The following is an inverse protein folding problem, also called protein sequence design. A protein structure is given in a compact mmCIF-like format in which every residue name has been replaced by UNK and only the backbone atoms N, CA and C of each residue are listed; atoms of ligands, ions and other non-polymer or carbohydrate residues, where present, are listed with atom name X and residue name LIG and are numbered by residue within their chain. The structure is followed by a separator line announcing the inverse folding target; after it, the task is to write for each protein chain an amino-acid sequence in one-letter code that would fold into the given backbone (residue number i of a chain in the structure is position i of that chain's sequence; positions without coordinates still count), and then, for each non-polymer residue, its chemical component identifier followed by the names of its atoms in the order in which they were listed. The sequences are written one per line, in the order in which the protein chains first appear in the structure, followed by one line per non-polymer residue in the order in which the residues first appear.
data_IF_151176220204
#
_entry.id   IF_151176220204
#
_cell.length_a   1.000
_cell.length_b   1.000
_cell.length_c   1.000
_cell.angle_alpha   90.00
_cell.angle_beta   90.00
_cell.angle_gamma   90.00
#
_symmetry.space_group_name_H-M   'P 1'
#
loop_
_entity.id
_entity.type
_entity.pdbx_description
1 polymer ?
#
# COMPACT_ATOMS: atom_id res chain seq x y z
N UNK A 1 33.27 -4.25 -4.13
CA UNK A 1 32.87 -3.89 -2.84
C UNK A 1 32.59 -2.63 -2.99
N UNK A 2 31.89 -2.29 -2.16
CA UNK A 2 30.63 -1.07 -2.15
C UNK A 2 31.50 0.05 -1.27
N UNK A 3 32.99 0.06 -0.89
CA UNK A 3 33.63 0.28 0.52
C UNK A 3 35.22 0.35 -0.40
N UNK A 4 35.52 0.20 -1.47
CA UNK A 4 36.37 0.02 -2.52
C UNK A 4 36.32 1.26 -3.73
N UNK A 5 37.51 2.51 -3.08
CA UNK A 5 37.69 3.77 -3.76
C UNK A 5 37.55 2.96 -5.34
N UNK A 6 38.86 2.45 -5.36
CA UNK A 6 39.16 2.01 -6.91
C UNK A 6 38.21 1.47 -7.88
N UNK A 7 37.35 0.35 -7.04
CA UNK A 7 35.92 0.00 -8.07
C UNK A 7 35.37 1.32 -8.84
N UNK A 8 35.22 2.51 -7.96
CA UNK A 8 34.22 3.82 -8.32
C UNK A 8 34.92 4.08 -9.24
N UNK A 9 36.45 4.76 -9.10
CA UNK A 9 37.22 4.89 -10.46
C UNK A 9 37.36 4.13 -11.60
N UNK A 10 37.50 2.95 -11.36
CA UNK A 10 37.44 2.13 -12.15
C UNK A 10 35.95 2.18 -13.50
N UNK A 11 34.66 2.27 -12.55
CA UNK A 11 33.47 1.98 -12.50
C UNK A 11 33.07 3.53 -13.35
N UNK A 12 33.86 4.56 -12.70
CA UNK A 12 33.99 5.98 -13.61
C UNK A 12 34.80 5.49 -14.97
N UNK A 13 35.76 5.65 -15.11
CA UNK A 13 36.21 5.37 -16.38
C UNK A 13 35.61 4.77 -17.56
N UNK A 14 34.90 3.37 -17.37
CA UNK A 14 34.16 2.45 -18.14
C UNK A 14 32.76 3.44 -18.20
N UNK A 15 32.30 4.50 -17.50
CA UNK A 15 31.19 4.96 -17.45
C UNK A 15 31.18 6.80 -18.75
N UNK A 16 32.69 6.62 -18.31
CA UNK A 16 33.53 8.11 -19.60
C UNK A 16 33.59 7.41 -20.58
N UNK A 17 34.24 6.18 -20.63
CA UNK A 17 34.42 5.20 -22.05
C UNK A 17 33.16 5.25 -22.85
N UNK A 18 31.95 4.86 -22.19
CA UNK A 18 30.73 4.32 -23.03
C UNK A 18 29.95 5.37 -23.54
N UNK A 19 30.19 6.60 -22.81
CA UNK A 19 29.48 8.38 -22.77
C UNK A 19 30.11 8.50 -24.19
N UNK A 20 31.63 8.69 -24.11
CA UNK A 20 32.28 9.15 -25.63
C UNK A 20 31.58 8.38 -26.82
N UNK A 21 31.76 6.59 -26.23
CA UNK A 21 31.14 5.73 -27.68
C UNK A 21 29.87 5.57 -27.79
N UNK A 22 29.05 5.98 -27.15
CA UNK A 22 27.19 6.17 -27.49
C UNK A 22 26.80 7.53 -27.48
N UNK A 23 27.67 8.58 -27.54
CA UNK A 23 27.08 10.09 -27.26
C UNK A 23 25.97 10.37 -26.41
N UNK A 24 26.58 9.51 -25.36
CA UNK A 24 25.05 9.40 -24.03
C UNK A 24 25.08 10.89 -23.13
N UNK A 25 25.90 11.89 -23.48
CA UNK A 25 25.43 13.33 -22.96
C UNK A 25 25.99 13.62 -21.97
N UNK A 26 26.69 12.64 -20.60
CA UNK A 26 26.08 12.38 -19.06
C UNK A 26 25.24 11.99 -18.85
N UNK A 27 24.29 11.59 -19.43
CA UNK A 27 23.15 11.01 -19.24
C UNK A 27 23.15 9.73 -18.48
N UNK A 28 22.81 9.61 -17.03
CA UNK A 28 23.37 8.18 -15.64
C UNK A 28 21.89 7.93 -14.94
N UNK A 29 21.90 6.84 -15.10
CA UNK A 29 20.94 6.38 -14.01
C UNK A 29 21.40 4.97 -13.01
N UNK A 30 21.45 5.27 -11.57
CA UNK A 30 21.67 4.36 -10.69
C UNK A 30 20.59 3.41 -10.12
N UNK A 31 21.26 1.77 -10.44
CA UNK A 31 19.91 1.54 -9.52
C UNK A 31 20.52 0.81 -8.59
N UNK A 32 20.31 1.08 -7.31
CA UNK A 32 20.76 -0.06 -5.80
C UNK A 32 19.69 -1.00 -5.77
N UNK A 33 20.09 -1.91 -6.15
CA UNK A 33 19.42 -3.25 -5.98
C UNK A 33 19.96 -4.03 -4.71
N UNK A 34 20.33 -3.62 -3.66
CA UNK A 34 21.00 -4.00 -2.52
C UNK A 34 20.11 -3.48 -1.18
N UNK A 35 20.77 -3.91 -0.45
CA UNK A 35 20.56 -3.84 1.60
C UNK A 35 20.54 -2.30 1.16
N UNK A 36 19.73 -1.46 1.49
CA UNK A 36 19.37 0.24 2.20
C UNK A 36 20.64 0.78 2.91
N UNK A 37 21.59 -0.20 4.08
CA UNK A 37 22.34 0.46 4.57
C UNK A 37 23.50 0.99 3.78
N UNK A 38 23.78 0.41 2.68
CA UNK A 38 24.69 0.35 1.58
C UNK A 38 24.78 1.93 0.89
N UNK A 39 23.12 2.44 0.73
CA UNK A 39 22.77 3.16 0.03
C UNK A 39 23.35 5.11 0.10
N UNK A 40 23.90 5.10 1.27
CA UNK A 40 24.64 6.41 1.66
C UNK A 40 26.23 6.20 1.20
N UNK A 41 26.98 5.28 1.51
CA UNK A 41 27.80 4.77 1.28
C UNK A 41 27.95 4.93 -0.59
N UNK A 42 27.32 4.37 -0.86
CA UNK A 42 27.57 4.59 -2.31
C UNK A 42 26.94 5.77 -2.94
N UNK A 43 26.23 6.71 -2.44
CA UNK A 43 26.15 7.91 -2.93
C UNK A 43 26.81 8.47 -2.72
N UNK A 44 27.94 8.88 -1.53
CA UNK A 44 28.79 9.37 -1.28
C UNK A 44 29.86 9.32 -2.44
N UNK A 45 30.45 8.22 -2.25
CA UNK A 45 31.17 7.30 -3.84
C UNK A 45 30.66 8.24 -5.17
N UNK A 46 29.61 7.49 -5.29
CA UNK A 46 29.57 8.45 -6.50
C UNK A 46 29.38 9.49 -6.45
N UNK A 47 29.64 10.79 -5.92
CA UNK A 47 29.85 11.98 -6.01
C UNK A 47 31.10 12.28 -5.74
N UNK A 48 32.01 11.46 -4.73
CA UNK A 48 33.93 12.07 -4.76
C UNK A 48 34.46 11.77 -5.83
N UNK A 49 34.10 9.85 -6.13
CA UNK A 49 34.63 9.99 -7.33
C UNK A 49 33.98 10.58 -8.81
N UNK A 50 33.64 11.58 -8.61
CA UNK A 50 32.56 12.06 -10.13
C UNK A 50 32.06 11.61 -10.76
N UNK A 51 31.02 10.12 -10.38
CA UNK A 51 30.50 9.43 -11.44
C UNK A 51 29.26 10.37 -12.09
N UNK A 52 28.35 10.77 -10.42
CA UNK A 52 27.61 12.41 -10.72
C UNK A 52 28.07 13.01 -12.16
N UNK A 53 27.58 13.29 -13.32
CA UNK A 53 28.43 14.44 -14.15
C UNK A 53 27.63 15.95 -13.62
N UNK A 54 28.31 16.53 -14.32
CA UNK A 54 27.61 17.86 -14.09
C UNK A 54 26.79 18.14 -15.70
N UNK A 55 26.91 17.38 -16.37
CA UNK A 55 25.87 17.64 -17.87
C UNK A 55 24.88 16.33 -17.92
N UNK A 56 23.62 16.09 -19.10
CA UNK A 56 23.14 15.58 -18.92
C UNK A 56 21.76 15.17 -17.21
N UNK A 57 21.39 14.49 -17.09
CA UNK A 57 20.81 13.86 -16.20
C UNK A 57 21.69 12.62 -15.22
N UNK A 58 20.88 12.91 -13.52
CA UNK A 58 21.84 11.90 -12.94
C UNK A 58 20.30 11.18 -12.32
N UNK A 59 20.08 10.14 -12.38
CA UNK A 59 18.58 9.54 -11.52
C UNK A 59 19.64 8.18 -10.43
N UNK A 60 19.03 8.47 -9.48
CA UNK A 60 19.02 7.16 -8.30
C UNK A 60 17.58 6.51 -8.09
N UNK A 61 17.99 5.38 -9.01
CA UNK A 61 16.96 4.31 -8.18
C UNK A 61 17.06 3.55 -7.07
N UNK A 62 16.37 3.52 -5.87
CA UNK A 62 17.16 3.03 -4.90
C UNK A 62 15.31 2.44 -4.40
N UNK A 63 15.56 0.82 -3.79
CA UNK A 63 14.70 0.21 -3.44
C UNK A 63 13.94 0.21 -1.95
N UNK A 64 13.13 -0.19 -1.28
CA UNK A 64 12.54 -0.19 -0.14
C UNK A 64 13.48 -1.62 0.76
N UNK A 65 13.47 -1.54 1.83
CA UNK A 65 12.69 -0.32 3.36
C UNK A 65 13.65 1.00 2.53
N UNK A 66 12.73 2.07 3.36
CA UNK A 66 13.48 3.35 3.43
C UNK A 66 13.43 3.38 4.98
N UNK A 67 14.54 2.81 5.41
CA UNK A 67 14.76 3.00 7.27
C UNK A 67 13.27 2.51 7.88
N UNK A 68 13.57 2.22 9.54
CA UNK A 68 13.13 1.25 10.01
C UNK A 68 12.05 1.60 10.94
N UNK A 69 12.00 3.17 11.07
CA UNK A 69 11.51 4.45 11.50
C UNK A 69 11.67 5.67 11.16
N UNK A 70 11.09 6.53 11.42
CA UNK A 70 11.60 8.38 11.29
C UNK A 70 12.65 8.26 10.91
N UNK A 71 13.37 8.22 12.15
CA UNK A 71 14.78 8.67 12.34
C UNK A 71 15.91 7.75 11.86
N UNK A 72 15.60 6.86 11.44
CA UNK A 72 16.45 5.99 10.36
C UNK A 72 16.56 6.23 8.80
N UNK A 73 15.09 6.37 8.77
CA UNK A 73 14.47 7.03 7.32
C UNK A 73 15.17 7.72 7.18
N UNK A 74 15.44 9.15 8.30
CA UNK A 74 15.67 10.53 7.52
C UNK A 74 17.44 10.80 7.79
N UNK A 75 17.97 9.88 8.37
CA UNK A 75 19.01 9.69 8.61
C UNK A 75 19.33 9.11 6.84
N UNK A 76 19.34 8.13 6.66
CA UNK A 76 18.96 7.55 5.59
C UNK A 76 19.01 9.00 4.13
N UNK A 77 17.64 9.13 4.35
CA UNK A 77 17.83 10.52 3.53
C UNK A 77 18.30 11.95 3.56
N UNK A 78 19.25 12.07 4.18
CA UNK A 78 20.10 12.75 4.58
C UNK A 78 21.23 12.37 3.65
N UNK A 79 21.74 11.45 4.16
CA UNK A 79 22.88 10.45 3.45
C UNK A 79 22.72 10.59 2.16
N UNK A 80 21.78 10.38 1.58
CA UNK A 80 21.58 10.10 -0.19
C UNK A 80 21.61 11.54 -0.28
N UNK A 81 20.59 12.82 -0.02
CA UNK A 81 20.76 14.01 0.14
C UNK A 81 21.85 14.53 -0.07
N UNK A 82 22.77 14.30 0.42
CA UNK A 82 24.52 14.76 0.28
C UNK A 82 24.81 14.56 -1.06
N UNK A 83 24.08 14.07 -1.93
CA UNK A 83 25.21 13.64 -3.06
C UNK A 83 23.90 13.50 -4.50
N UNK A 84 22.55 13.49 -4.07
CA UNK A 84 21.90 13.26 -5.22
C UNK A 84 20.37 14.37 -4.67
N UNK A 85 19.70 15.57 -5.46
CA UNK A 85 18.76 15.90 -5.06
C UNK A 85 17.45 15.28 -5.37
N UNK A 86 16.33 15.89 -4.31
CA UNK A 86 15.01 14.78 -3.84
C UNK A 86 14.60 14.53 -5.56
N UNK A 87 15.15 15.31 -6.81
CA UNK A 87 14.57 15.57 -7.98
C UNK A 87 14.95 14.50 -8.86
N UNK A 88 16.35 13.85 -8.35
CA UNK A 88 17.45 12.88 -9.22
C UNK A 88 16.87 11.57 -8.45
N UNK A 89 15.95 11.52 -6.72
CA UNK A 89 15.80 10.30 -6.45
C UNK A 89 14.71 9.42 -6.61
N UNK A 90 14.39 8.05 -7.00
CA UNK A 90 13.46 7.59 -7.39
C UNK A 90 12.96 6.53 -6.41
N UNK A 91 12.50 6.56 -5.55
CA UNK A 91 12.14 5.55 -4.47
C UNK A 91 10.67 4.74 -5.50
N UNK A 92 11.23 3.12 -5.40
CA UNK A 92 10.64 2.44 -5.74
C UNK A 92 9.16 1.81 -5.02
N UNK A 93 7.87 2.06 -5.01
CA UNK A 93 6.89 1.40 -4.45
C UNK A 93 6.42 0.47 -5.39
N UNK A 94 6.56 -0.42 -6.11
CA UNK A 94 6.17 -1.20 -6.58
C UNK A 94 4.69 -1.19 -7.27
N UNK A 95 3.76 -1.19 -5.83
CA UNK A 95 2.17 -1.03 -6.05
C UNK A 95 1.92 -0.03 -6.76
N UNK A 96 3.04 1.55 -6.68
CA UNK A 96 2.09 2.65 -7.31
C UNK A 96 2.81 2.56 -9.04
N UNK A 97 3.39 1.72 -9.19
CA UNK A 97 3.61 0.92 -10.95
C UNK A 97 2.40 0.01 -11.05
N UNK A 98 1.42 -0.36 -10.33
CA UNK A 98 0.75 -1.23 -11.00
C UNK A 98 -0.27 -0.38 -11.63
N UNK A 99 -0.99 -0.73 -12.46
CA UNK A 99 -2.13 0.01 -13.41
C UNK A 99 -3.19 0.36 -12.75
N UNK A 100 -3.82 -0.74 -11.64
CA UNK A 100 -4.99 -1.05 -11.16
C UNK A 100 -4.92 0.47 -9.92
N UNK A 101 -3.73 0.53 -9.54
CA UNK A 101 -3.31 1.32 -8.05
C UNK A 101 -3.66 3.22 -8.95
N UNK A 102 -2.96 3.52 -10.10
CA UNK A 102 -3.34 4.68 -10.95
C UNK A 102 -4.26 4.71 -10.89
N UNK A 103 -5.31 4.10 -12.02
CA UNK A 103 -6.53 3.59 -12.04
C UNK A 103 -7.33 4.47 -11.17
N UNK A 104 -7.09 4.51 -9.69
CA UNK A 104 -7.74 4.90 -8.79
C UNK A 104 -7.80 6.86 -8.97
N UNK A 105 -6.96 7.39 -9.47
CA UNK A 105 -7.26 8.95 -9.80
C UNK A 105 -7.76 9.09 -11.04
N UNK A 106 -8.19 8.14 -12.17
CA UNK A 106 -9.30 8.48 -12.64
C UNK A 106 -10.66 8.22 -12.75
N UNK A 107 -10.54 6.93 -11.64
CA UNK A 107 -12.15 6.51 -11.41
C UNK A 107 -12.31 7.53 -10.46
N UNK A 108 -11.99 8.71 -9.50
CA UNK A 108 -12.26 8.89 -8.22
C UNK A 108 -12.27 10.78 -9.37
N UNK A 109 -11.31 11.13 -10.26
CA UNK A 109 -11.25 12.68 -10.87
C UNK A 109 -11.93 12.46 -12.14
N UNK A 110 -12.33 11.25 -12.67
CA UNK A 110 -12.55 11.59 -14.09
C UNK A 110 -13.86 10.79 -15.13
N UNK A 111 -15.30 10.48 -13.27
CA UNK A 111 -16.31 10.02 -13.50
C UNK A 111 -17.01 11.16 -12.35
N UNK A 112 -18.13 11.84 -13.13
CA UNK A 112 -18.94 12.42 -12.61
C UNK A 112 -19.83 11.97 -11.15
N UNK A 113 -20.07 10.72 -11.82
CA UNK A 113 -21.02 9.69 -10.67
C UNK A 113 -19.99 9.59 -8.95
N UNK A 114 -18.61 9.10 -9.59
CA UNK A 114 -18.10 8.74 -8.54
C UNK A 114 -17.38 9.64 -7.64
N UNK A 115 -17.17 10.83 -8.55
CA UNK A 115 -16.24 12.19 -7.69
C UNK A 115 -17.52 12.93 -6.57
N UNK A 116 -19.09 12.91 -7.54
CA UNK A 116 -19.80 13.18 -6.86
C UNK A 116 -20.35 12.46 -5.17
N UNK A 117 -19.98 11.39 -5.52
CA UNK A 117 -20.15 10.79 -3.83
C UNK A 117 -19.54 10.53 -2.90
N UNK A 118 -17.94 10.92 -3.16
CA UNK A 118 -16.88 10.84 -3.13
C UNK A 118 -16.35 11.49 -1.53
N UNK A 119 -17.21 11.44 -0.38
CA UNK A 119 -17.46 12.43 0.49
C UNK A 119 -18.16 11.64 1.61
N UNK A 120 -18.25 12.44 2.76
CA UNK A 120 -18.19 12.25 4.21
C UNK A 120 -19.94 11.68 4.43
N UNK A 121 -20.30 12.92 2.98
CA UNK A 121 -22.20 12.56 3.32
C UNK A 121 -22.59 11.14 2.40
N UNK A 122 -21.74 10.27 2.05
CA UNK A 122 -22.35 9.62 1.17
C UNK A 122 -21.51 7.96 1.40
N UNK A 123 -20.50 8.42 2.22
CA UNK A 123 -19.04 6.56 2.45
C UNK A 123 -19.56 6.45 3.74
N UNK A 124 -19.85 5.82 3.71
CA UNK A 124 -19.69 4.81 5.48
C UNK A 124 -18.14 4.89 5.82
N UNK A 125 -17.69 3.61 5.17
CA UNK A 125 -16.59 3.31 5.62
C UNK A 125 -15.87 3.03 4.16
N UNK A 126 -14.40 2.94 4.35
CA UNK A 126 -13.20 2.18 3.45
C UNK A 126 -12.62 1.05 3.37
N UNK A 127 -12.55 -0.25 2.85
CA UNK A 127 -11.62 -1.07 3.64
C UNK A 127 -10.41 -1.33 2.59
N UNK A 128 -9.25 -1.52 3.04
CA UNK A 128 -8.39 -1.87 2.16
C UNK A 128 -7.88 -3.29 2.49
N UNK A 129 -7.85 -4.48 2.00
CA UNK A 129 -7.31 -5.44 1.73
C UNK A 129 -6.22 -5.92 0.91
N UNK A 130 -5.17 -6.29 1.44
CA UNK A 130 -3.77 -6.87 0.96
C UNK A 130 -3.29 -8.21 1.63
N UNK A 131 -4.20 -9.22 0.98
CA UNK A 131 -4.30 -10.50 1.65
C UNK A 131 -3.23 -11.64 0.52
N UNK A 132 -2.28 -12.47 1.24
CA UNK A 132 -1.55 -13.14 0.90
C UNK A 132 -1.22 -14.09 1.18
N UNK A 133 -1.49 -15.28 0.38
CA UNK A 133 -1.73 -16.80 1.16
C UNK A 133 -0.30 -17.78 0.95
N UNK A 134 0.88 -17.22 0.16
CA UNK A 134 2.07 -17.22 0.83
C UNK A 134 2.44 -17.05 2.07
N UNK A 135 3.60 -17.65 2.77
CA UNK A 135 3.90 -17.89 4.61
C UNK A 135 5.50 -17.01 3.92
N UNK A 136 6.41 -16.22 4.95
CA UNK A 136 7.45 -15.75 4.79
C UNK A 136 8.61 -16.25 4.08
N UNK A 137 8.65 -17.48 3.64
CA UNK A 137 9.47 -18.74 2.76
C UNK A 137 10.67 -18.08 3.13
N UNK A 138 11.42 -17.71 1.90
CA UNK A 138 12.85 -17.77 2.11
C UNK A 138 13.10 -16.37 2.93
N UNK A 139 12.18 -15.22 2.93
CA UNK A 139 12.19 -14.05 2.83
C UNK A 139 12.26 -13.83 4.96
N UNK A 140 12.36 -15.03 5.39
CA UNK A 140 12.24 -15.24 6.77
C UNK A 140 12.87 -14.16 7.86
N UNK A 141 14.52 -13.98 7.37
CA UNK A 141 15.40 -13.22 8.53
C UNK A 141 14.76 -11.49 8.16
N UNK A 142 14.75 -11.21 6.82
CA UNK A 142 14.05 -10.11 6.32
C UNK A 142 13.06 -9.27 7.43
N UNK A 143 12.36 -10.65 7.41
CA UNK A 143 10.63 -10.47 8.02
C UNK A 143 10.89 -10.15 9.60
N UNK A 144 11.38 -10.71 10.05
CA UNK A 144 12.14 -10.52 11.70
C UNK A 144 12.11 -9.34 12.29
N UNK A 145 12.40 -8.69 11.13
CA UNK A 145 13.03 -7.05 11.13
C UNK A 145 12.17 -6.21 10.59
N UNK A 146 10.90 -6.36 9.60
CA UNK A 146 10.07 -5.94 9.03
C UNK A 146 9.23 -5.68 9.93
N UNK A 147 8.37 -7.38 9.92
CA UNK A 147 6.95 -7.47 10.33
C UNK A 147 5.81 -7.00 9.42
N UNK A 148 4.68 -7.01 9.52
CA UNK A 148 3.50 -7.13 7.83
C UNK A 148 3.52 -5.48 8.51
N UNK A 149 3.54 -4.88 9.54
CA UNK A 149 3.63 -3.45 8.98
C UNK A 149 4.64 -2.49 8.74
N UNK A 150 5.60 -2.70 8.77
CA UNK A 150 6.83 -2.25 7.95
C UNK A 150 7.07 -2.38 6.48
N UNK A 151 6.29 -3.92 6.18
CA UNK A 151 6.44 -4.03 5.09
C UNK A 151 5.19 -3.71 3.96
N UNK A 152 4.44 -3.68 4.51
CA UNK A 152 3.00 -3.40 3.85
C UNK A 152 2.32 -2.25 4.13
N UNK A 153 1.85 -2.11 5.56
CA UNK A 153 1.38 -0.79 5.83
C UNK A 153 1.65 0.51 5.68
N UNK A 154 3.22 0.80 5.71
CA UNK A 154 4.30 2.11 5.80
C UNK A 154 4.45 2.66 4.57
N UNK A 155 4.17 1.37 3.69
CA UNK A 155 4.42 2.28 2.37
C UNK A 155 2.87 1.92 1.63
N UNK A 156 2.52 0.34 0.83
CA UNK A 156 1.49 0.04 -0.01
C UNK A 156 0.32 0.72 0.48
N UNK A 157 0.06 0.40 1.75
CA UNK A 157 -1.46 0.35 2.09
C UNK A 157 -1.48 2.30 2.53
N UNK A 158 0.05 2.89 2.80
CA UNK A 158 -0.80 4.41 3.33
C UNK A 158 -0.64 4.94 1.96
N UNK A 159 0.16 4.32 0.50
CA UNK A 159 -0.13 4.97 -0.21
C UNK A 159 -1.09 4.92 -1.54
N UNK A 160 -2.20 4.04 -0.97
CA UNK A 160 -3.35 3.49 -1.63
C UNK A 160 -4.18 4.66 -1.14
N UNK A 161 -3.78 4.25 0.32
CA UNK A 161 -4.74 5.73 1.18
C UNK A 161 -4.62 7.27 0.69
N UNK A 162 -2.97 7.02 0.76
CA UNK A 162 -3.08 8.97 0.11
C UNK A 162 -3.77 9.21 -1.03
N UNK A 163 -3.92 8.14 -2.38
CA UNK A 163 -4.38 8.34 -3.53
C UNK A 163 -6.70 8.08 -3.28
N UNK A 164 -6.47 7.93 -2.21
CA UNK A 164 -8.16 7.29 -1.95
C UNK A 164 -8.83 8.37 -1.07
N UNK A 165 -7.88 9.18 -0.82
CA UNK A 165 -8.45 10.79 0.74
C UNK A 165 -7.70 11.90 0.05
N UNK A 166 -6.74 11.93 -1.28
CA UNK A 166 -6.07 13.23 -1.44
C UNK A 166 -7.00 13.73 -2.09
N UNK A 167 -7.27 15.17 -2.11
CA UNK A 167 -8.04 16.25 -2.74
C UNK A 167 -7.84 15.87 -4.11
N UNK A 168 -8.63 16.96 -5.19
CA UNK A 168 -8.59 16.53 -6.40
C UNK A 168 -7.32 17.74 -6.83
N UNK A 169 -5.77 16.94 -7.92
CA UNK A 169 -5.42 18.15 -8.38
C UNK A 169 -6.00 18.83 -8.98
N UNK A 170 -5.24 20.12 -9.64
CA UNK A 170 -5.79 20.69 -10.64
C UNK A 170 -5.30 20.41 -11.89
N UNK A 171 -4.03 19.84 -11.95
CA UNK A 171 -3.45 19.01 -13.13
C UNK A 171 -3.09 17.38 -12.45
N UNK A 172 -3.15 16.61 -13.96
CA UNK A 172 -2.08 15.43 -13.22
C UNK A 172 -0.68 15.71 -13.69
N UNK A 173 -0.41 15.64 -12.87
CA UNK A 173 1.06 16.28 -12.83
C UNK A 173 1.71 15.40 -11.57
N UNK A 174 2.76 15.21 -11.94
CA UNK A 174 3.76 14.49 -10.68
C UNK A 174 4.03 15.36 -9.86
N UNK A 175 4.13 16.68 -9.51
CA UNK A 175 4.52 17.87 -8.42
C UNK A 175 3.24 17.87 -7.80
N UNK A 176 1.81 17.97 -8.68
CA UNK A 176 0.55 18.14 -8.46
C UNK A 176 0.32 16.78 -7.35
N UNK A 177 0.31 15.73 -7.92
CA UNK A 177 0.04 14.17 -7.34
C UNK A 177 1.11 14.05 -6.03
N UNK A 178 2.28 14.78 -6.18
CA UNK A 178 2.92 14.65 -4.51
C UNK A 178 2.20 15.38 -3.83
N UNK A 179 2.16 16.91 -3.71
CA UNK A 179 1.56 17.67 -3.18
C UNK A 179 0.43 17.38 -2.57
N UNK A 180 -0.79 16.90 -3.19
CA UNK A 180 -2.18 16.00 -2.70
C UNK A 180 -1.81 14.99 -1.78
N UNK A 181 -1.22 13.89 -2.04
CA UNK A 181 -0.87 12.62 -1.53
C UNK A 181 -0.31 13.05 -0.06
N UNK A 182 1.01 14.07 -0.28
CA UNK A 182 1.30 14.41 0.96
C UNK A 182 0.73 15.36 2.19
N UNK A 183 -0.32 15.87 1.73
CA UNK A 183 -1.61 16.90 2.40
C UNK A 183 -2.64 15.89 2.68
N UNK A 184 -2.44 14.51 1.80
CA UNK A 184 -3.59 13.90 2.27
C UNK A 184 -2.76 13.13 3.59
N UNK A 185 -1.56 12.41 3.57
CA UNK A 185 -0.91 11.57 4.64
C UNK A 185 -0.53 12.55 5.68
N UNK A 186 -0.69 14.12 5.82
CA UNK A 186 -0.65 15.11 6.94
C UNK A 186 -2.54 15.30 7.89
N UNK A 187 -3.12 15.00 7.11
CA UNK A 187 -4.52 14.84 7.66
C UNK A 187 -4.67 13.62 8.03
N UNK A 188 -4.16 12.24 8.02
CA UNK A 188 -4.07 11.34 8.34
C UNK A 188 -4.00 11.13 10.11
N UNK A 189 -4.94 11.04 11.29
CA UNK A 189 -4.88 11.23 12.71
C UNK A 189 -3.74 10.57 13.47
N UNK A 190 -2.56 10.61 13.50
CA UNK A 190 -1.58 10.24 14.59
C UNK A 190 -2.71 9.86 15.95
N UNK A 191 -2.36 8.78 16.50
CA UNK A 191 -2.99 8.04 17.47
C UNK A 191 -2.00 7.94 18.95
N UNK A 192 -2.49 8.42 19.88
CA UNK A 192 -1.81 8.31 21.02
C UNK A 192 -1.48 6.39 21.27
N UNK A 193 -0.61 6.18 21.84
CA UNK A 193 0.06 4.33 22.29
C UNK A 193 -1.66 3.98 22.26
N UNK A 194 -2.08 4.58 23.47
CA UNK A 194 -3.27 3.90 24.08
C UNK A 194 -4.45 3.42 22.97
N UNK A 195 -4.83 4.88 22.16
CA UNK A 195 -5.54 4.56 20.57
C UNK A 195 -5.12 3.72 19.36
N UNK A 196 -3.78 3.70 19.70
CA UNK A 196 -3.19 2.65 18.69
C UNK A 196 -3.41 1.20 18.93
N UNK A 197 -3.20 1.12 20.40
CA UNK A 197 -3.90 -0.44 21.34
C UNK A 197 -5.03 -0.84 20.43
N UNK A 198 -6.23 0.16 20.51
CA UNK A 198 -7.34 -0.24 20.10
C UNK A 198 -7.80 -0.34 19.36
N UNK A 199 -7.07 0.57 17.99
CA UNK A 199 -7.44 0.41 16.65
C UNK A 199 -6.92 0.00 15.56
N UNK A 200 -5.42 -0.80 16.15
CA UNK A 200 -4.37 -1.89 15.69
C UNK A 200 -4.44 -2.88 16.71
N UNK A 201 -4.76 -4.08 15.75
CA UNK A 201 -4.46 -5.68 15.90
C UNK A 201 -3.28 -6.13 15.21
N UNK A 202 -2.22 -6.42 15.82
CA UNK A 202 -1.46 -7.75 15.08
C UNK A 202 -1.73 -9.09 15.58
N UNK A 203 -1.15 -9.75 14.39
CA UNK A 203 -1.43 -11.18 14.24
C UNK A 203 -0.12 -12.05 13.75
N UNK A 204 0.10 -13.61 14.25
CA UNK A 204 1.16 -14.22 13.85
C UNK A 204 0.71 -15.56 13.44
N UNK A 205 0.72 -16.03 12.31
CA UNK A 205 0.04 -17.42 11.79
C UNK A 205 0.83 -18.48 12.79
N UNK A 206 -0.48 -19.56 13.13
CA UNK A 206 0.10 -20.39 13.51
C UNK A 206 -0.45 -21.91 12.19
N UNK A 207 -0.40 -23.27 12.07
CA UNK A 207 0.02 -23.96 11.54
C UNK A 207 -1.98 -23.90 10.91
N UNK A 208 -2.10 -24.23 10.09
CA UNK A 208 -3.09 -25.04 9.20
C UNK A 208 -3.55 -25.87 9.86
N UNK A 209 -5.15 -26.38 9.69
CA UNK A 209 -5.80 -26.87 10.17
C UNK A 209 -6.36 -28.25 10.07
N UNK A 210 -4.73 -28.81 8.99
CA UNK A 210 -4.81 -30.30 8.25
C UNK A 210 -3.10 -30.66 8.88
N UNK A 211 -2.36 -29.42 9.86
CA UNK A 211 -0.97 -29.58 10.49
C UNK A 211 -0.32 -29.62 9.48
N UNK A 212 -0.29 -29.20 7.59
CA UNK A 212 0.34 -29.55 6.52
C UNK A 212 1.58 -28.83 6.72
N UNK A 213 1.19 -27.27 7.20
CA UNK A 213 2.33 -25.98 7.16
C UNK A 213 2.48 -25.63 8.41
N UNK A 214 3.84 -25.21 9.03
CA UNK A 214 4.24 -24.54 9.97
C UNK A 214 3.80 -23.57 10.43
N UNK A 215 3.83 -23.12 11.68
CA UNK A 215 3.68 -21.69 12.27
C UNK A 215 4.51 -20.95 11.62
N UNK A 216 4.71 -19.61 12.23
CA UNK A 216 5.57 -19.02 11.82
C UNK A 216 7.05 -18.91 12.63
N UNK A 217 7.27 -19.30 13.47
CA UNK A 217 8.29 -19.58 14.40
C UNK A 217 9.14 -20.81 14.36
N UNK A 218 8.18 -21.82 13.63
CA UNK A 218 9.22 -22.50 13.45
C UNK A 218 9.59 -23.02 11.40
N UNK A 219 9.32 -21.77 10.96
CA UNK A 219 10.10 -21.40 9.80
C UNK A 219 11.66 -20.86 9.81
N UNK A 220 12.20 -21.49 8.78
CA UNK A 220 13.48 -21.62 8.59
C UNK A 220 14.32 -20.19 8.52
N UNK A 221 14.87 -19.69 9.80
CA UNK A 221 15.43 -18.67 9.93
C UNK A 221 14.65 -17.38 10.52
N UNK A 222 13.52 -18.23 11.66
CA UNK A 222 12.69 -17.44 12.60
C UNK A 222 13.33 -17.40 13.79
N UNK A 223 13.11 -16.87 14.70
CA UNK A 223 13.23 -17.27 16.51
C UNK A 223 11.85 -17.66 17.10
N UNK A 224 12.15 -18.63 17.28
CA UNK A 224 10.95 -19.59 17.93
C UNK A 224 9.99 -19.03 19.38
N UNK A 225 10.61 -17.59 19.52
CA UNK A 225 10.14 -16.69 20.42
C UNK A 225 9.55 -15.35 20.05
N UNK A 226 9.81 -15.34 18.98
CA UNK A 226 9.73 -14.38 17.74
C UNK A 226 7.88 -13.49 18.31
N UNK A 227 8.04 -11.63 18.07
CA UNK A 227 7.59 -11.01 18.49
C UNK A 227 7.25 -10.07 17.01
N UNK A 228 7.03 -10.70 15.92
CA UNK A 228 7.16 -10.33 14.71
C UNK A 228 5.99 -10.23 13.94
N UNK A 229 5.01 -9.55 13.77
CA UNK A 229 3.21 -9.84 13.69
C UNK A 229 4.25 -10.32 11.84
N UNK A 230 2.89 -11.41 11.34
CA UNK A 230 2.72 -11.54 9.86
C UNK A 230 1.12 -11.17 9.58
N UNK A 231 0.49 -10.16 10.36
CA UNK A 231 -0.71 -9.70 10.03
C UNK A 231 -0.78 -8.64 10.86
N UNK A 232 -1.71 -7.78 10.31
CA UNK A 232 -1.89 -6.04 10.46
C UNK A 232 -3.67 -5.97 9.78
N UNK A 233 -4.40 -5.97 10.84
CA UNK A 233 -5.45 -4.97 11.10
C UNK A 233 -5.60 -3.71 11.40
N UNK A 234 -6.30 -2.86 10.63
CA UNK A 234 -6.45 -1.42 11.74
C UNK A 234 -7.27 -0.58 11.42
N UNK A 235 -8.06 0.55 12.08
CA UNK A 235 -8.59 1.30 11.65
C UNK A 235 -7.64 3.01 11.79
N UNK A 236 -7.68 3.50 10.84
CA UNK A 236 -7.44 5.05 10.32
C UNK A 236 -8.35 5.66 10.18
N UNK A 237 -8.22 7.27 10.29
CA UNK A 237 -8.93 8.15 10.37
C UNK A 237 -8.38 9.44 9.68
N UNK A 238 -9.05 10.09 8.76
CA UNK A 238 -8.31 11.46 8.39
C UNK A 238 -9.24 12.40 8.34
N UNK A 239 -8.58 13.53 8.69
CA UNK A 239 -9.31 14.85 9.48
C UNK A 239 -9.53 15.80 7.97
N UNK A 240 -9.10 15.20 6.31
CA UNK A 240 -9.72 16.05 5.53
C UNK A 240 -10.90 16.49 5.29
N UNK A 241 -11.04 17.07 4.49
CA UNK A 241 -12.24 17.99 4.52
C UNK A 241 -13.71 17.03 3.97
N UNK A 242 -13.18 16.29 2.95
CA UNK A 242 -13.83 15.60 2.38
C UNK A 242 -14.11 14.44 3.25
N UNK A 243 -13.31 13.75 3.60
CA UNK A 243 -13.66 12.26 4.64
C UNK A 243 -13.83 12.15 6.14
N UNK A 244 -13.62 13.52 6.50
CA UNK A 244 -13.33 13.62 7.63
C UNK A 244 -14.90 12.98 8.63
N UNK A 245 -14.22 11.79 9.27
CA UNK A 245 -14.82 10.87 9.92
C UNK A 245 -15.46 10.32 9.49
N UNK A 246 -14.72 9.70 8.06
CA UNK A 246 -14.68 8.43 7.29
C UNK A 246 -13.83 7.31 7.67
N UNK A 247 -14.31 6.19 8.36
CA UNK A 247 -13.38 5.73 8.61
C UNK A 247 -12.68 4.70 7.48
N UNK A 248 -11.04 4.12 7.89
CA UNK A 248 -10.53 3.42 6.77
C UNK A 248 -10.22 2.01 7.35
N UNK A 249 -10.51 1.12 6.72
CA UNK A 249 -10.05 -0.21 7.75
C UNK A 249 -9.02 -0.92 6.78
N UNK A 250 -8.22 -1.38 7.24
CA UNK A 250 -6.86 -2.08 6.73
C UNK A 250 -6.64 -3.23 7.15
N UNK A 251 -6.30 -3.99 6.35
CA UNK A 251 -5.91 -5.32 6.71
C UNK A 251 -4.70 -5.99 5.54
N UNK A 252 -3.93 -6.37 6.52
CA UNK A 252 -2.74 -7.05 5.36
C UNK A 252 -2.23 -8.33 6.05
N UNK A 253 -2.26 -9.24 5.69
CA UNK A 253 -1.48 -10.75 6.35
C UNK A 253 -0.93 -11.68 5.20
N UNK A 254 0.06 -12.53 5.73
CA UNK A 254 0.73 -13.99 4.66
C UNK A 254 -0.46 -15.11 5.58
N UNK A 255 -0.13 -16.30 4.95
CA UNK A 255 -0.76 -17.63 4.69
C UNK A 255 -2.18 -17.35 5.19
N UNK A 256 -3.09 -16.26 4.38
CA UNK A 256 -4.50 -15.72 4.61
C UNK A 256 -5.18 -16.51 3.54
N UNK A 257 -6.43 -16.93 3.70
CA UNK A 257 -6.90 -17.81 2.53
C UNK A 257 -6.78 -17.94 1.33
N UNK A 258 -7.15 -16.87 0.60
CA UNK A 258 -6.68 -16.77 -0.35
C UNK A 258 -5.83 -15.20 -0.66
N UNK A 259 -5.19 -15.25 -1.69
CA UNK A 259 -4.52 -13.89 -2.27
C UNK A 259 -5.18 -13.15 -2.80
N UNK A 260 -5.62 -11.81 -2.31
CA UNK A 260 -6.03 -10.68 -2.65
C UNK A 260 -5.69 -9.20 -2.81
N UNK A 261 -5.71 -8.35 -3.59
CA UNK A 261 -5.73 -7.00 -3.18
C UNK A 261 -6.74 -6.42 -3.75
N UNK A 262 -7.60 -5.69 -2.86
CA UNK A 262 -8.89 -5.08 -3.49
C UNK A 262 -9.30 -3.89 -2.02
N UNK A 263 -10.14 -3.10 -3.00
CA UNK A 263 -10.42 -2.11 -1.85
C UNK A 263 -11.80 -2.09 -2.15
N UNK A 264 -12.61 -1.21 -1.18
CA UNK A 264 -14.39 -1.48 -1.05
C UNK A 264 -14.07 -0.53 -0.58
N UNK A 265 -15.09 0.33 -1.50
CA UNK A 265 -15.50 1.66 -0.81
C UNK A 265 -17.33 1.84 -0.62
N UNK A 266 -17.71 1.88 0.73
CA UNK A 266 -19.09 1.28 1.34
C UNK A 266 -19.73 2.31 1.40
N UNK A 267 -21.00 2.71 0.67
CA UNK A 267 -21.68 3.76 0.82
C UNK A 267 -22.47 3.82 1.91
N UNK A 268 -23.23 5.12 2.50
CA UNK A 268 -24.31 5.29 3.68
C UNK A 268 -25.75 4.06 3.18
N UNK A 269 -26.37 3.55 4.19
CA UNK A 269 -27.84 3.56 3.77
C UNK A 269 -28.49 4.22 3.27
N UNK A 270 -29.55 4.56 2.39
CA UNK A 270 -30.48 5.20 1.90
C UNK A 270 -31.32 5.50 3.65
N UNK A 271 -31.37 7.37 3.75
CA UNK A 271 -31.85 7.45 5.08
C UNK A 271 -33.61 6.88 5.50
N UNK A 272 -34.36 6.39 4.44
CA UNK A 272 -35.76 6.13 5.05
C UNK A 272 -35.80 4.73 3.55
N UNK A 273 -36.42 3.37 4.18
CA UNK A 273 -36.43 2.63 3.37
C UNK A 273 -37.59 2.53 3.03
N UNK A 274 -38.41 2.87 1.95
CA UNK A 274 -39.68 3.10 1.63
C UNK A 274 -40.26 1.84 1.37
N UNK A 275 -39.64 0.82 1.07
CA UNK A 275 -39.52 -0.84 0.99
C UNK A 275 -39.97 -1.55 1.90
N UNK A 276 -40.12 -0.66 3.34
CA UNK A 276 -40.39 -1.67 4.75
C UNK A 276 -41.35 -1.89 4.67
N UNK A 277 -42.63 -1.54 3.80
CA UNK A 277 -43.98 -0.95 4.30
C UNK A 277 -44.28 -2.15 3.28
N UNK A 278 -44.13 -3.21 2.45
CA UNK A 278 -44.46 -4.26 1.42
C UNK A 278 -44.75 -5.36 2.90
N UNK A 279 -45.59 -6.26 2.51
CA UNK A 279 -45.46 -7.90 3.04
C UNK A 279 -44.53 -8.59 2.24
N UNK A 280 -43.26 -8.56 1.89
CA UNK A 280 -42.47 -9.25 1.53
C UNK A 280 -41.15 -9.10 2.52
N UNK A 281 -41.02 -10.62 3.29
CA UNK A 281 -40.07 -10.81 4.22
C UNK A 281 -38.45 -10.51 3.76
N UNK A 282 -38.28 -10.16 2.69
CA UNK A 282 -36.83 -9.62 2.47
C UNK A 282 -36.76 -8.16 1.83
N UNK A 283 -37.17 -7.45 2.87
CA UNK A 283 -36.67 -5.54 2.33
C UNK A 283 -35.88 -4.91 2.67
N UNK A 284 -35.01 -5.60 3.28
CA UNK A 284 -33.24 -5.21 3.80
C UNK A 284 -32.89 -4.87 2.55
N UNK A 285 -32.56 -3.41 2.46
CA UNK A 285 -31.90 -2.73 1.76
C UNK A 285 -30.10 -3.19 1.67
N UNK A 286 -29.51 -4.12 0.99
CA UNK A 286 -28.08 -4.10 0.92
C UNK A 286 -26.99 -2.67 0.81
N UNK A 287 -26.14 -2.25 1.76
CA UNK A 287 -25.28 -1.70 1.03
C UNK A 287 -24.87 -1.23 0.20
N UNK A 288 -24.88 0.01 -0.84
CA UNK A 288 -24.27 -0.33 -2.01
C UNK A 288 -23.07 -0.48 -1.67
N UNK A 289 -21.90 -0.79 -2.67
CA UNK A 289 -20.24 -1.25 -2.48
C UNK A 289 -19.97 -1.10 -4.04
N UNK A 290 -18.63 0.03 -4.26
CA UNK A 290 -17.79 0.18 -4.61
C UNK A 290 -16.37 -1.01 -4.88
N UNK A 291 -16.51 -1.69 -5.54
CA UNK A 291 -14.82 -2.58 -5.21
C UNK A 291 -14.23 -2.28 -6.32
N UNK A 292 -12.93 -2.18 -6.02
CA UNK A 292 -11.65 -2.02 -6.99
C UNK A 292 -11.44 -3.26 -6.81
N UNK A 293 -10.51 -4.05 -7.56
CA UNK A 293 -9.82 -5.22 -7.58
C UNK A 293 -8.39 -4.82 -8.20
N UNK A 294 -7.46 -5.37 -7.81
CA UNK A 294 -6.16 -4.95 -7.84
C UNK A 294 -5.24 -5.96 -8.14
N UNK A 295 -5.24 -7.37 -7.09
CA UNK A 295 -4.80 -8.37 -7.83
C UNK A 295 -5.46 -9.27 -7.24
N UNK A 296 -5.69 -10.61 -7.60
CA UNK A 296 -5.07 -11.40 -8.89
C UNK A 296 -6.02 -11.16 -10.08
N UNK A 297 -7.31 -10.43 -9.81
CA UNK A 297 -7.88 -9.73 -10.77
C UNK A 297 -7.99 -8.48 -10.84
N UNK A 298 -7.75 -7.92 -11.89
CA UNK A 298 -8.27 -6.37 -12.44
C UNK A 298 -9.42 -5.78 -12.44
N UNK A 299 -9.75 -4.94 -12.37
CA UNK A 299 -11.63 -4.37 -12.49
C UNK A 299 -12.30 -3.85 -11.47
N UNK A 300 -13.78 -3.61 -11.71
CA UNK A 300 -14.27 -2.72 -10.73
C UNK A 300 -15.77 -3.71 -10.67
N UNK A 301 -16.17 -3.66 -9.33
CA UNK A 301 -17.38 -4.06 -9.17
C UNK A 301 -18.45 -3.04 -8.41
N UNK A 302 -19.66 -3.30 -8.92
CA UNK A 302 -20.71 -2.15 -7.94
C UNK A 302 -21.61 -2.92 -8.04
N UNK A 303 -21.93 -2.98 -6.98
CA UNK A 303 -23.39 -3.39 -5.95
C UNK A 303 -24.18 -2.68 -5.75
N UNK A 304 -25.72 -3.20 -6.68
CA UNK A 304 -26.99 -1.90 -6.21
C UNK A 304 -27.98 -3.14 -5.98
N UNK A 305 -29.34 -2.20 -5.57
CA UNK A 305 -30.46 -2.70 -5.15
C UNK A 305 -31.63 -2.68 -6.35
N UNK A 306 -32.34 -3.94 -6.44
CA UNK A 306 -33.52 -3.69 -7.67
C UNK A 306 -34.52 -4.24 -7.55
N UNK A 307 -35.73 -3.87 -7.74
CA UNK A 307 -36.78 -4.76 -7.67
C UNK A 307 -36.59 -6.59 -8.38
N UNK A 308 -36.93 -7.19 -7.43
CA UNK A 308 -37.31 -8.42 -7.55
C UNK A 308 -38.27 -8.73 -9.05
N UNK A 309 -37.68 -9.82 -9.89
CA UNK A 309 -38.76 -10.11 -11.09
C UNK A 309 -40.16 -10.90 -10.32
N UNK A 310 -40.58 -10.87 -9.07
CA UNK A 310 -41.88 -11.97 -8.21
C UNK A 310 -42.90 -11.04 -8.63
N UNK A 311 -44.07 -11.53 -8.24
CA UNK A 311 -45.22 -10.65 -8.11
C UNK A 311 -45.39 -9.83 -6.97
N UNK A 312 -44.48 -10.11 -5.67
CA UNK A 312 -45.17 -9.46 -4.83
C UNK A 312 -43.57 -8.22 -4.85
N UNK A 313 -43.47 -7.24 -4.16
CA UNK A 313 -42.66 -6.13 -4.47
C UNK A 313 -41.59 -5.99 -3.17
N UNK A 314 -40.68 -7.29 -3.74
CA UNK A 314 -39.37 -7.21 -3.49
C UNK A 314 -38.16 -6.58 -4.18
N UNK A 315 -37.18 -6.32 -2.85
CA UNK A 315 -35.52 -5.83 -3.39
C UNK A 315 -34.88 -7.16 -3.27
N UNK A 316 -33.90 -7.19 -4.36
CA UNK A 316 -32.41 -7.87 -4.97
C UNK A 316 -31.48 -7.32 -4.77
N UNK A 317 -30.18 -7.51 -4.11
CA UNK A 317 -29.13 -7.11 -5.06
C UNK A 317 -28.64 -7.93 -6.04
N UNK A 318 -28.16 -6.49 -7.16
CA UNK A 318 -27.40 -6.93 -7.95
C UNK A 318 -25.97 -6.47 -8.00
N UNK A 319 -24.84 -7.33 -9.06
CA UNK A 319 -23.39 -6.55 -9.56
C UNK A 319 -23.05 -6.40 -10.86
N UNK A 320 -23.05 -5.20 -11.25
CA UNK A 320 -22.35 -4.59 -11.94
C UNK A 320 -20.86 -4.83 -12.04
N UNK A 321 -20.31 -5.95 -12.77
CA UNK A 321 -19.07 -6.29 -12.90
C UNK A 321 -17.99 -6.05 -14.08
N UNK A 322 -17.06 -5.28 -13.85
CA UNK A 322 -16.13 -5.52 -14.78
C UNK A 322 -14.87 -6.00 -15.21
N UNK A 323 -14.46 -6.91 -15.60
CA UNK A 323 -13.04 -7.34 -14.88
C UNK A 323 -12.13 -7.47 -16.64
N UNK A 324 -10.58 -6.79 -16.29
CA UNK A 324 -10.14 -6.62 -17.71
C UNK A 324 -9.97 -8.42 -18.04
N UNK A 325 -10.03 -8.67 -19.32
CA UNK A 325 -10.02 -9.70 -20.03
C UNK A 325 -8.50 -10.22 -19.94
N UNK A 326 -8.56 -11.16 -20.80
CA UNK A 326 -6.80 -11.91 -20.75
C UNK A 326 -6.11 -10.77 -21.80
N UNK A 327 -6.67 -10.65 -23.23
CA UNK A 327 -5.87 -9.53 -23.72
C UNK A 327 -5.46 -8.24 -23.69
N UNK A 328 -6.71 -8.06 -22.48
CA UNK A 328 -6.29 -6.26 -21.83
C UNK A 328 -5.44 -6.71 -21.54
N UNK A 329 -5.14 -7.38 -19.98
CA UNK A 329 -3.83 -7.84 -19.31
C UNK A 329 -2.70 -8.26 -19.61
N UNK A 330 -2.74 -8.61 -20.76
CA UNK A 330 -1.09 -8.77 -21.78
C UNK A 330 -0.76 -7.78 -22.45
N UNK A 331 -1.55 -6.45 -22.14
CA UNK A 331 -0.99 -5.06 -22.67
C UNK A 331 -0.50 -4.03 -21.65
N UNK A 332 -0.67 -4.82 -20.66
CA UNK A 332 -0.24 -3.97 -19.23
C UNK A 332 0.72 -4.38 -19.06
N UNK A 333 2.17 -3.45 -18.54
CA UNK A 333 3.60 -3.98 -18.25
C UNK A 333 3.75 -4.05 -16.83
N UNK A 334 4.99 -4.68 -16.47
CA UNK A 334 4.80 -5.58 -15.49
C UNK A 334 5.05 -3.98 -14.32
N UNK A 335 4.89 -3.92 -12.88
CA UNK A 335 5.06 -3.16 -12.40
C UNK A 335 6.83 -2.48 -12.40
N UNK A 336 7.25 -3.22 -11.90
CA UNK A 336 8.65 -3.08 -12.25
C UNK A 336 9.72 -2.38 -13.60
N UNK A 337 8.99 -3.20 -14.81
CA UNK A 337 8.92 -2.59 -15.94
C UNK A 337 8.50 -1.20 -16.43
N UNK A 338 7.22 -1.12 -15.77
CA UNK A 338 7.02 0.29 -16.13
C UNK A 338 7.86 1.40 -15.18
N UNK A 339 7.94 0.99 -13.77
CA UNK A 339 8.97 2.24 -13.12
C UNK A 339 10.25 2.06 -13.64
N UNK A 340 10.50 1.32 -14.17
CA UNK A 340 11.88 1.58 -15.14
C UNK A 340 12.06 2.63 -15.98
N UNK A 341 11.17 2.10 -16.85
CA UNK A 341 10.87 3.27 -18.20
C UNK A 341 10.20 4.15 -17.63
N UNK A 342 9.55 4.96 -16.47
CA UNK A 342 9.26 5.51 -16.13
C UNK A 342 10.64 6.53 -15.64
N UNK A 343 11.25 6.15 -14.87
CA UNK A 343 12.81 6.81 -14.67
C UNK A 343 13.68 6.67 -15.77
N UNK A 344 14.06 6.27 -16.74
CA UNK A 344 14.07 6.45 -18.16
C UNK A 344 13.88 7.60 -18.83
N UNK A 345 12.37 7.61 -18.92
CA UNK A 345 11.73 9.30 -19.15
C UNK A 345 11.69 10.21 -18.70
N UNK A 346 12.03 10.10 -17.02
CA UNK A 346 12.10 11.26 -16.00
C UNK A 346 10.75 11.38 -15.64
N UNK A 347 9.86 10.11 -15.69
CA UNK A 347 8.41 10.74 -15.14
C UNK A 347 8.00 10.59 -13.83
N UNK A 348 7.99 11.08 -12.70
CA UNK A 348 8.05 10.98 -11.11
C UNK A 348 7.04 10.23 -10.52
N UNK A 349 5.81 10.29 -11.11
CA UNK A 349 4.34 10.24 -11.03
C UNK A 349 4.49 9.16 -9.69
N UNK A 350 5.01 8.21 -10.25
CA UNK A 350 4.52 6.43 -9.52
C UNK A 350 5.71 6.55 -8.82
N UNK A 351 6.85 7.16 -8.07
CA UNK A 351 8.31 7.07 -7.40
C UNK A 351 7.12 7.97 -6.28
N UNK A 352 7.93 7.21 -4.54
CA UNK A 352 7.41 7.95 -3.34
C UNK A 352 8.25 9.11 -2.83
N UNK A 353 7.88 10.18 -2.96
CA UNK A 353 8.63 11.45 -1.99
C UNK A 353 9.03 11.37 -0.66
N UNK A 354 10.08 12.04 -0.84
CA UNK A 354 10.77 12.01 0.88
C UNK A 354 9.79 12.31 1.83
N UNK A 355 8.56 13.37 1.57
CA UNK A 355 7.81 13.84 2.36
C UNK A 355 6.79 13.19 2.40
N UNK A 356 6.62 12.31 1.36
CA UNK A 356 5.24 10.91 1.85
C UNK A 356 5.77 9.75 2.74
N UNK A 357 6.96 9.19 2.35
CA UNK A 357 7.66 8.41 3.37
C UNK A 357 8.23 9.01 4.52
N UNK A 358 8.04 10.26 5.09
CA UNK A 358 8.57 10.90 6.42
C UNK A 358 6.73 10.92 7.10
N UNK A 359 5.82 11.32 6.34
CA UNK A 359 4.28 11.30 6.67
C UNK A 359 3.93 9.60 7.24
N UNK A 360 4.59 8.76 6.39
CA UNK A 360 3.90 7.59 6.34
C UNK A 360 4.53 6.59 7.55
N UNK A 361 5.69 7.05 8.13
CA UNK A 361 6.81 6.65 9.28
C UNK A 361 6.23 7.19 10.41
N UNK A 362 5.42 8.70 10.77
CA UNK A 362 5.01 9.40 11.33
C UNK A 362 3.55 8.32 11.93
N UNK A 363 3.28 7.95 10.74
CA UNK A 363 1.77 7.11 11.31
C UNK A 363 2.11 5.94 11.80
N UNK A 364 3.12 4.99 11.41
CA UNK A 364 3.42 4.06 11.25
C UNK A 364 4.37 3.69 13.05
N UNK A 365 5.06 4.29 13.19
CA UNK A 365 5.99 4.70 14.46
C UNK A 365 4.96 4.06 15.86
N UNK A 366 4.27 5.34 15.77
CA UNK A 366 3.53 5.08 17.46
C UNK A 366 2.20 3.69 17.45
N UNK A 367 2.41 3.48 16.06
CA UNK A 367 1.80 1.70 16.83
C UNK A 367 2.95 1.10 16.85
N UNK A 368 4.08 1.15 15.69
CA UNK A 368 5.09 0.01 16.74
C UNK A 368 5.58 0.06 18.53
N UNK A 369 6.00 1.73 18.43
CA UNK A 369 6.33 1.58 19.57
C UNK A 369 5.08 1.21 20.82
N UNK A 370 3.56 1.24 20.41
CA UNK A 370 2.61 0.74 21.45
C UNK A 370 2.46 -0.29 21.33
N UNK A 371 3.13 -1.44 20.19
CA UNK A 371 3.32 -2.91 20.56
C UNK A 371 4.53 -3.15 20.78
N UNK A 372 5.48 -2.43 21.25
CA UNK A 372 6.93 -3.28 21.42
C UNK A 372 6.51 -3.15 23.07
N UNK A 373 6.05 -2.22 23.29
CA UNK A 373 5.32 -2.06 24.95
C UNK A 373 4.63 -2.85 25.45
N UNK A 374 4.12 -4.05 24.63
CA UNK A 374 3.20 -4.92 25.01
C UNK A 374 3.75 -6.78 24.32
N UNK A 375 4.10 -8.15 24.91
CA UNK A 375 3.69 -9.05 25.22
C UNK A 375 2.33 -9.59 23.87
N UNK A 376 2.99 -9.93 23.02
CA UNK A 376 1.61 -10.59 21.90
C UNK A 376 1.76 -11.92 22.39
N UNK A 377 0.17 -12.85 22.57
CA UNK A 377 -0.05 -14.05 22.26
C UNK A 377 -0.14 -14.71 21.21
N UNK A 378 1.13 -15.08 20.67
CA UNK A 378 1.69 -15.46 19.42
C UNK A 378 1.58 -17.01 19.44
N UNK A 379 1.35 -17.73 18.42
CA UNK A 379 0.63 -17.29 17.06
C UNK A 379 -0.91 -17.43 17.63
N UNK A 380 -2.04 -16.77 16.77
CA UNK A 380 -3.01 -16.36 17.21
C UNK A 380 -4.18 -16.24 15.96
N UNK A 381 -3.61 -16.21 14.97
CA UNK A 381 -4.17 -17.09 13.60
C UNK A 381 -4.19 -18.36 12.96
N UNK A 382 -4.66 -19.26 12.38
CA UNK A 382 -4.72 -20.35 11.55
C UNK A 382 -4.52 -20.31 10.15
N UNK A 383 -3.29 -20.22 9.85
CA UNK A 383 -2.95 -20.60 8.42
C UNK A 383 -3.88 -21.00 7.32
N UNK A 384 -4.31 -20.06 6.77
CA UNK A 384 -5.66 -20.22 5.63
C UNK A 384 -7.25 -19.79 6.06
N UNK A 385 -6.85 -19.08 7.21
CA UNK A 385 -8.05 -17.81 7.50
C UNK A 385 -7.74 -16.58 7.34
N UNK A 386 -8.21 -15.53 7.57
CA UNK A 386 -8.82 -14.28 7.22
C UNK A 386 -8.04 -13.63 8.74
N UNK A 387 -6.90 -13.80 9.26
CA UNK A 387 -6.56 -13.36 10.49
C UNK A 387 -6.92 -13.67 11.85
N UNK A 388 -6.69 -12.77 13.01
CA UNK A 388 -7.03 -13.32 13.67
C UNK A 388 -8.48 -12.52 13.80
N UNK A 389 -8.85 -13.12 15.36
CA UNK A 389 -10.69 -12.93 15.27
C UNK A 389 -10.45 -11.45 15.53
N UNK A 390 -9.56 -10.82 16.51
CA UNK A 390 -9.37 -9.50 16.90
C UNK A 390 -9.55 -8.32 15.88
N UNK A 391 -9.58 -8.56 14.39
CA UNK A 391 -9.87 -8.17 13.00
C UNK A 391 -11.11 -8.16 12.62
N UNK A 392 -12.37 -9.32 13.14
CA UNK A 392 -13.32 -8.89 12.95
C UNK A 392 -14.21 -7.64 13.97
N UNK A 393 -13.65 -8.45 14.91
CA UNK A 393 -13.75 -7.72 16.46
C UNK A 393 -13.83 -5.97 16.45
N UNK A 394 -12.62 -5.76 15.57
CA UNK A 394 -12.66 -4.31 15.18
C UNK A 394 -13.54 -3.49 14.82
N UNK A 395 -14.28 -4.19 13.46
CA UNK A 395 -15.01 -3.67 12.45
C UNK A 395 -16.56 -3.79 13.21
N UNK A 396 -16.71 -4.78 14.11
CA UNK A 396 -17.89 -5.50 14.75
C UNK A 396 -18.38 -3.92 16.00
N UNK A 397 -17.23 -4.17 16.56
CA UNK A 397 -17.40 -2.33 17.49
C UNK A 397 -17.98 -1.40 16.65
N UNK A 398 -17.54 -0.93 15.36
CA UNK A 398 -18.51 0.05 14.98
C UNK A 398 -19.63 -0.52 13.46
N UNK A 399 -20.02 -2.04 14.38
CA UNK A 399 -21.16 -2.10 13.99
C UNK A 399 -20.96 -2.34 12.40
N UNK A 400 -19.58 -2.81 11.89
CA UNK A 400 -19.45 -3.21 10.40
C UNK A 400 -19.15 -4.64 10.56
N UNK A 401 -19.12 -4.86 8.91
CA UNK A 401 -17.95 -6.41 8.34
C UNK A 401 -17.53 -6.07 7.73
N UNK A 402 -16.31 -7.14 7.32
CA UNK A 402 -15.42 -6.69 6.46
C UNK A 402 -16.25 -7.50 5.34
N UNK A 403 -16.47 -6.34 4.17
CA UNK A 403 -16.91 -6.93 2.47
C UNK A 403 -16.46 -8.23 2.14
N UNK A 404 -14.39 -8.52 2.17
CA UNK A 404 -14.32 -9.14 1.41
C UNK A 404 -13.77 -10.05 2.72
N UNK A 405 -14.41 -11.95 2.62
CA UNK A 405 -14.01 -12.24 3.51
C UNK A 405 -13.76 -13.80 2.61
N UNK A 406 -13.24 -14.89 3.37
CA UNK A 406 -13.30 -16.10 2.97
C UNK A 406 -14.34 -17.05 1.85
N UNK A 407 -15.33 -16.88 2.18
CA UNK A 407 -16.51 -17.01 1.87
C UNK A 407 -17.62 -16.49 0.85
N UNK A 408 -16.94 -15.49 0.29
CA UNK A 408 -17.29 -14.58 -0.72
C UNK A 408 -16.75 -14.43 -1.80
#
# INVERSE_FOLDING_TARGET
NVNDTEHYVALRNLADKLDEKYDLQGNRIYYLAMAPRFFGTIAAHLKSEKLITDHGYNRLIIEKPFGRDLKTAKELNDDISAAFSEDQIYRIDHYLGKEAIESIAALRFGNQIVSSLWNKEHIDNIQITLAESLGVEERAGYYETAGALRDMVQNHILQIISLLTMEKPSKYTASELRDRKVEALQNIKVYSKEEALQNFVRGQYGEDADHTQSDYRHEEGTDEQSQIETFVSGKLETENKTLAGVPIYVRTGKRLARKSTQINVVFKNVDTNIFDSTDADSNLLDQNVLTLYIEPDQGYRLDLNVKDGGQTYGIMPIHLDYHKTAAEKAKIPEAYEKLIHDALDGNRTNFAHWHEVAQAWRIVDVIREAWDSEKADFPNYVSGSMGPQASQDLLKRDHRNWIFDATN
#
